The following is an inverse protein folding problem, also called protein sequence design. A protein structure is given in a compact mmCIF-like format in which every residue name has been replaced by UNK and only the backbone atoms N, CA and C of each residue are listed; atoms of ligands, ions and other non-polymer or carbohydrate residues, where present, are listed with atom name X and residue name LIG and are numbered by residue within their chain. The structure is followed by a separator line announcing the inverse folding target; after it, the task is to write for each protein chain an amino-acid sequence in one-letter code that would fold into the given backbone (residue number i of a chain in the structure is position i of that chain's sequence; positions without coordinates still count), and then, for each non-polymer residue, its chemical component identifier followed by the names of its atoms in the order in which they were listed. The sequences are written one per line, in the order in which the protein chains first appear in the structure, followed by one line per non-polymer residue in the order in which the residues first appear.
data_IF_236242526658
#
_entry.id   IF_236242526658
#
_cell.length_a   1.000
_cell.length_b   1.000
_cell.length_c   1.000
_cell.angle_alpha   90.00
_cell.angle_beta   90.00
_cell.angle_gamma   90.00
#
_symmetry.space_group_name_H-M   'P 1'
#
loop_
_entity.id
_entity.type
_entity.pdbx_description
1 polymer ?
#
# COMPACT_ATOMS: atom_id res chain seq x y z
N UNK A 1 2.31 12.97 31.95
CA UNK A 1 1.82 11.63 31.89
C UNK A 1 2.13 11.32 30.52
N UNK A 2 3.21 10.49 30.40
CA UNK A 2 3.82 10.36 28.80
C UNK A 2 3.11 8.88 28.00
N UNK A 3 1.92 8.89 27.46
CA UNK A 3 1.44 7.38 27.01
C UNK A 3 2.65 6.66 26.59
N UNK A 4 2.88 6.03 26.65
CA UNK A 4 4.23 5.13 26.05
C UNK A 4 3.24 4.69 24.65
N UNK A 5 3.63 5.21 23.65
CA UNK A 5 2.75 4.55 22.35
C UNK A 5 3.61 2.81 22.30
N UNK A 6 2.40 2.40 21.91
CA UNK A 6 2.46 0.82 21.81
C UNK A 6 3.25 0.29 20.04
N UNK A 7 4.25 0.79 20.34
CA UNK A 7 4.53 0.36 18.67
C UNK A 7 5.16 -1.10 18.65
N UNK A 8 3.66 -1.87 18.30
CA UNK A 8 4.04 -3.53 18.54
C UNK A 8 5.36 -3.86 17.60
N UNK A 9 6.12 -4.42 18.49
CA UNK A 9 7.52 -5.39 18.41
C UNK A 9 7.59 -6.57 17.21
N UNK A 10 6.20 -6.90 16.95
CA UNK A 10 6.38 -7.94 16.34
C UNK A 10 6.27 -9.08 16.96
N UNK A 11 5.56 -10.28 15.66
CA UNK A 11 5.22 -11.67 16.56
C UNK A 11 4.38 -11.88 17.13
N UNK A 12 4.17 -12.47 18.39
CA UNK A 12 3.08 -12.52 19.32
C UNK A 12 2.27 -11.43 19.79
N UNK A 13 3.07 -10.32 19.55
CA UNK A 13 2.01 -9.21 20.12
C UNK A 13 0.85 -9.09 20.56
N UNK A 14 0.35 -9.44 19.46
CA UNK A 14 -1.20 -9.42 18.91
C UNK A 14 -1.99 -10.09 19.85
N UNK A 15 -1.03 -11.55 20.17
CA UNK A 15 -1.43 -12.72 20.34
C UNK A 15 -1.82 -12.52 22.51
N UNK A 16 -0.49 -11.82 22.83
CA UNK A 16 -0.26 -11.18 24.14
C UNK A 16 -1.38 -10.17 24.70
N UNK A 17 -2.01 -9.64 23.41
CA UNK A 17 -2.78 -8.32 23.79
C UNK A 17 -3.68 -8.95 23.96
N UNK A 18 -4.48 -10.66 23.31
CA UNK A 18 -5.39 -11.09 23.49
C UNK A 18 -6.56 -10.20 22.29
N UNK A 19 -5.39 -10.13 21.08
CA UNK A 19 -6.03 -9.69 19.51
C UNK A 19 -6.56 -10.95 18.99
N UNK A 20 -7.32 -11.46 18.35
CA UNK A 20 -7.57 -12.87 17.89
C UNK A 20 -7.24 -12.59 16.05
N UNK A 21 -7.28 -11.28 15.51
CA UNK A 21 -7.11 -10.75 14.18
C UNK A 21 -5.77 -10.85 13.88
N UNK A 22 -5.17 -11.33 12.43
CA UNK A 22 -4.40 -11.87 11.58
C UNK A 22 -3.50 -10.62 11.36
N UNK A 23 -4.35 -9.31 11.73
CA UNK A 23 -3.65 -8.24 11.30
C UNK A 23 -3.75 -7.68 10.00
N UNK A 24 -3.12 -6.88 8.71
CA UNK A 24 -3.30 -6.56 7.99
C UNK A 24 -2.86 -7.21 6.93
N UNK A 25 -3.64 -7.22 6.06
CA UNK A 25 -3.20 -8.97 4.95
C UNK A 25 -2.29 -8.11 3.80
N UNK A 26 -2.53 -7.03 3.19
CA UNK A 26 -2.65 -6.21 1.72
C UNK A 26 -2.16 -5.06 2.90
N UNK A 27 -1.11 -3.96 2.57
CA UNK A 27 -1.15 -2.30 2.37
C UNK A 27 -1.07 -2.54 0.53
N UNK A 28 -1.93 -1.62 0.13
CA UNK A 28 -1.43 -0.92 -1.14
C UNK A 28 -1.55 0.37 -1.34
N UNK A 29 -0.72 1.09 -1.09
CA UNK A 29 -0.36 2.55 -1.54
C UNK A 29 0.09 2.91 -2.58
N UNK A 30 0.17 4.35 -2.64
CA UNK A 30 0.46 5.06 -4.38
C UNK A 30 2.30 4.66 -4.22
N UNK A 31 3.01 4.24 -3.42
CA UNK A 31 4.07 3.78 -3.30
C UNK A 31 4.66 2.43 -3.40
N UNK A 32 3.55 1.08 -2.74
CA UNK A 32 3.98 0.57 -3.05
C UNK A 32 2.61 -0.10 -2.48
N UNK A 33 1.84 -1.52 -3.76
CA UNK A 33 2.43 -2.87 -3.47
C UNK A 33 3.37 -3.21 -2.73
N UNK A 34 4.06 -4.00 -2.41
CA UNK A 34 4.71 -4.69 -1.69
C UNK A 34 5.69 -5.51 -2.64
N UNK A 35 5.73 -5.24 -3.99
CA UNK A 35 6.71 -5.15 -4.90
C UNK A 35 7.10 -4.31 -5.97
N UNK A 36 8.08 -3.73 -5.73
CA UNK A 36 8.62 -2.49 -6.70
C UNK A 36 8.06 -1.91 -8.02
N UNK A 37 7.46 -0.46 -8.12
CA UNK A 37 6.77 -0.64 -9.55
C UNK A 37 8.11 0.04 -10.36
N UNK A 38 8.36 -0.05 -11.53
CA UNK A 38 8.96 0.09 -12.77
C UNK A 38 9.22 1.63 -11.91
N UNK A 39 10.58 1.58 -11.77
CA UNK A 39 11.55 2.73 -11.12
C UNK A 39 11.44 3.70 -9.79
N UNK A 40 10.89 2.64 -8.92
CA UNK A 40 10.98 2.67 -7.61
C UNK A 40 12.20 1.70 -7.17
N UNK A 41 13.05 2.82 -7.34
CA UNK A 41 14.43 1.70 -6.56
C UNK A 41 14.39 2.08 -5.11
N UNK A 42 15.04 1.09 -4.14
CA UNK A 42 15.44 0.52 -2.61
C UNK A 42 15.69 1.99 -2.22
N UNK A 43 16.52 2.99 -2.40
CA UNK A 43 16.66 3.92 -2.17
C UNK A 43 16.26 4.72 -2.09
N UNK A 44 14.88 5.02 -3.34
CA UNK A 44 14.14 6.10 -3.25
C UNK A 44 12.63 5.49 -2.04
N UNK A 45 12.62 4.39 -2.37
CA UNK A 45 11.40 3.71 -0.81
C UNK A 45 12.04 3.95 0.57
N UNK A 46 13.21 3.65 0.92
CA UNK A 46 14.05 4.27 1.77
C UNK A 46 14.01 5.56 2.31
N UNK A 47 14.04 6.53 1.60
CA UNK A 47 13.96 7.96 1.87
C UNK A 47 12.78 8.31 1.90
N UNK A 48 11.71 7.84 1.43
CA UNK A 48 10.26 7.66 1.83
C UNK A 48 9.57 7.72 2.82
N UNK A 49 10.23 6.23 3.45
CA UNK A 49 9.75 6.03 5.04
C UNK A 49 10.79 6.26 6.07
N UNK A 50 10.13 6.89 7.49
CA UNK A 50 10.56 7.20 8.67
C UNK A 50 11.02 5.59 9.03
N UNK A 51 11.57 4.57 8.74
CA UNK A 51 11.43 3.19 9.21
C UNK A 51 12.45 2.53 8.31
N UNK A 52 13.13 1.42 9.69
CA UNK A 52 14.08 0.54 8.00
C UNK A 52 13.47 -0.26 7.55
N UNK A 53 13.80 -0.09 6.01
CA UNK A 53 12.65 -0.78 5.07
C UNK A 53 13.57 -2.61 4.82
N UNK A 54 12.20 -3.22 5.35
CA UNK A 54 12.67 -4.48 5.13
C UNK A 54 12.53 -5.17 3.81
N UNK A 55 12.83 -6.08 3.12
CA UNK A 55 11.97 -6.28 1.46
C UNK A 55 12.47 -8.32 1.45
N UNK A 56 11.39 -9.00 1.01
CA UNK A 56 11.30 -10.22 1.24
C UNK A 56 12.52 -10.63 0.22
N UNK A 57 12.67 -11.52 0.10
CA UNK A 57 13.73 -12.44 -0.72
C UNK A 57 13.66 -12.56 -1.80
N UNK A 58 12.69 -12.84 -2.18
CA UNK A 58 11.47 -12.67 -3.64
C UNK A 58 11.04 -11.65 -4.68
N UNK A 59 11.35 -10.02 -3.78
CA UNK A 59 10.81 -9.14 -3.91
C UNK A 59 11.04 -8.40 -5.39
N UNK A 60 10.48 -8.67 -6.16
CA UNK A 60 10.57 -7.94 -7.71
C UNK A 60 9.54 -7.43 -8.17
N UNK A 61 9.83 -6.65 -8.81
CA UNK A 61 9.27 -5.60 -9.57
C UNK A 61 7.98 -5.70 -10.40
N UNK A 62 6.40 -4.87 -10.17
CA UNK A 62 5.25 -5.36 -10.65
C UNK A 62 5.50 -5.12 -12.34
N UNK A 63 4.42 -5.78 -12.84
CA UNK A 63 5.23 -5.77 -14.03
C UNK A 63 3.96 -4.91 -14.42
N UNK A 64 4.40 -4.12 -15.97
CA UNK A 64 3.36 -2.52 -16.61
C UNK A 64 2.08 -3.21 -16.54
N UNK A 65 1.31 -2.42 -16.41
CA UNK A 65 -0.26 -3.01 -17.10
C UNK A 65 -0.54 -3.26 -17.97
N UNK A 66 -1.44 -4.44 -18.61
CA UNK A 66 -1.81 -4.50 -19.81
C UNK A 66 -2.74 -3.24 -20.60
N UNK A 67 -2.76 -3.49 -21.73
CA UNK A 67 -3.16 -2.28 -22.68
C UNK A 67 -4.48 -2.45 -22.43
N UNK A 68 -5.42 -4.06 -22.29
CA UNK A 68 -6.62 -4.28 -22.01
C UNK A 68 -6.86 -3.04 -20.27
N UNK A 69 -6.32 -3.33 -19.87
CA UNK A 69 -6.40 -3.46 -18.28
C UNK A 69 -6.40 -1.31 -18.35
N UNK A 70 -5.44 -0.58 -19.05
CA UNK A 70 -5.25 0.38 -19.26
C UNK A 70 -6.30 1.06 -20.13
N UNK A 71 -7.01 0.57 -21.19
CA UNK A 71 -7.95 0.88 -22.46
C UNK A 71 -9.00 1.19 -21.00
N UNK A 72 -9.44 0.52 -20.07
CA UNK A 72 -10.79 -0.21 -19.40
C UNK A 72 -10.20 1.04 -18.50
N UNK A 73 -9.17 1.56 -17.67
CA UNK A 73 -9.09 2.26 -16.89
C UNK A 73 -9.23 3.84 -17.41
N UNK A 74 -8.88 3.94 -18.40
CA UNK A 74 -9.13 5.66 -19.63
C UNK A 74 -10.35 5.72 -19.45
N UNK A 75 -11.12 4.61 -20.45
CA UNK A 75 -12.19 5.23 -20.44
C UNK A 75 -13.72 4.89 -19.17
N UNK A 76 -13.38 4.31 -17.99
CA UNK A 76 -13.65 4.91 -16.88
C UNK A 76 -13.64 6.14 -15.93
N UNK A 77 -12.33 6.36 -16.46
CA UNK A 77 -12.02 7.80 -16.07
C UNK A 77 -12.52 8.83 -16.82
N UNK A 78 -12.91 8.48 -18.10
CA UNK A 78 -13.34 9.73 -19.25
C UNK A 78 -14.77 9.65 -18.37
N UNK A 79 -15.15 8.56 -18.37
CA UNK A 79 -16.95 8.20 -17.65
C UNK A 79 -16.94 9.47 -16.58
N UNK A 80 -16.32 9.03 -15.78
CA UNK A 80 -16.37 10.04 -14.53
C UNK A 80 -15.98 11.29 -14.77
N UNK A 81 -15.25 11.81 -15.73
CA UNK A 81 -14.95 13.36 -15.61
C UNK A 81 -16.13 13.80 -16.53
N UNK A 82 -16.89 13.11 -17.15
CA UNK A 82 -18.11 13.48 -18.06
C UNK A 82 -19.24 13.67 -17.35
N UNK A 83 -19.34 13.03 -15.68
CA UNK A 83 -20.58 12.62 -14.88
C UNK A 83 -20.48 13.75 -14.15
N UNK A 84 -21.87 14.74 -14.16
CA UNK A 84 -22.53 15.13 -13.34
C UNK A 84 -22.35 14.86 -11.54
N UNK A 85 -21.31 15.55 -10.83
CA UNK A 85 -20.97 15.69 -9.56
C UNK A 85 -22.08 15.43 -8.67
N UNK A 86 -22.40 14.00 -8.01
CA UNK A 86 -23.57 13.93 -7.05
C UNK A 86 -23.49 14.75 -6.11
N UNK A 87 -24.87 15.78 -6.15
CA UNK A 87 -25.01 16.00 -4.69
C UNK A 87 -25.28 15.45 -3.62
N UNK A 88 -24.28 15.61 -2.51
CA UNK A 88 -25.02 15.55 -1.65
C UNK A 88 -25.91 15.84 -0.43
N UNK A 89 -26.84 14.75 0.04
CA UNK A 89 -28.50 15.47 0.22
C UNK A 89 -28.12 15.91 2.04
#
# INVERSE_FOLDING_TARGET
MGGQRDDGKGGTDSEDLGLTTQGPTLLVTDMAVWRPHPGATRVAIAASCDWDVRYADDCSETPPPTPAKLATLRDIRRRTADAPRRSAA
#
